data_IF_624414598685
#
_entry.id   IF_624414598685
#
_cell.length_a   1.000
_cell.length_b   1.000
_cell.length_c   1.000
_cell.angle_alpha   90.00
_cell.angle_beta   90.00
_cell.angle_gamma   90.00
#
_symmetry.space_group_name_H-M   'P 1'
#
loop_
_entity.id
_entity.type
_entity.pdbx_description
1 polymer ?
#
# COMPACT_ATOMS: atom_id res chain seq x y z
N UNK A 1 -8.57 15.72 -7.48
CA UNK A 1 -7.49 14.67 -7.10
C UNK A 1 -6.42 14.86 -6.06
N UNK A 2 -6.21 14.36 -5.12
CA UNK A 2 -5.40 14.07 -3.83
C UNK A 2 -3.86 15.12 -4.53
N UNK A 3 -3.58 15.39 -4.40
CA UNK A 3 -1.95 15.56 -4.49
C UNK A 3 -1.00 14.58 -4.43
N UNK A 4 -1.45 13.86 -3.07
CA UNK A 4 -0.54 12.51 -3.07
C UNK A 4 -0.42 11.41 -4.21
N UNK A 5 -1.66 11.61 -4.80
CA UNK A 5 -2.08 10.39 -6.14
C UNK A 5 -1.02 10.34 -7.02
N UNK A 6 -0.65 12.32 -7.17
CA UNK A 6 0.01 12.47 -8.53
C UNK A 6 1.62 12.47 -8.09
N UNK A 7 1.90 12.49 -6.57
CA UNK A 7 3.70 12.27 -5.89
C UNK A 7 3.50 10.38 -5.86
N UNK A 8 2.83 9.29 -6.04
CA UNK A 8 2.64 8.07 -5.85
C UNK A 8 3.07 7.34 -7.21
N UNK A 9 2.28 8.24 -8.56
CA UNK A 9 2.51 8.00 -9.98
C UNK A 9 3.65 8.43 -10.14
N UNK A 10 4.30 9.40 -9.95
CA UNK A 10 5.83 9.64 -9.99
C UNK A 10 6.79 8.65 -9.41
N UNK A 11 6.41 8.28 -8.55
CA UNK A 11 7.15 7.48 -7.75
C UNK A 11 7.01 5.71 -8.38
N UNK A 12 6.08 5.98 -9.00
CA UNK A 12 6.03 3.84 -9.30
C UNK A 12 6.95 4.14 -10.58
N UNK A 13 6.74 5.30 -11.60
CA UNK A 13 7.30 6.11 -12.84
C UNK A 13 8.82 6.25 -12.22
N UNK A 14 9.46 6.69 -11.17
CA UNK A 14 10.91 6.26 -10.73
C UNK A 14 11.62 4.83 -10.95
N UNK A 15 10.50 4.04 -9.97
CA UNK A 15 10.73 2.73 -10.14
C UNK A 15 11.11 1.96 -11.56
N UNK A 16 9.77 2.30 -12.04
CA UNK A 16 10.01 1.48 -13.29
C UNK A 16 10.75 1.61 -14.27
N UNK A 17 11.62 3.01 -14.46
CA UNK A 17 12.58 3.65 -14.87
C UNK A 17 14.47 3.10 -14.10
N UNK A 18 13.80 3.28 -13.04
CA UNK A 18 15.27 2.71 -12.02
C UNK A 18 15.09 1.26 -12.97
N UNK A 19 14.46 0.51 -12.60
CA UNK A 19 14.58 -1.16 -12.87
C UNK A 19 15.12 -1.45 -14.54
N UNK A 20 14.22 -0.48 -15.38
CA UNK A 20 14.51 -0.81 -16.82
C UNK A 20 15.87 -0.29 -16.75
N UNK A 21 16.75 0.52 -16.43
CA UNK A 21 17.81 1.43 -16.73
C UNK A 21 19.01 0.16 -15.99
N UNK A 22 18.66 -0.45 -14.66
CA UNK A 22 20.03 -1.60 -14.07
C UNK A 22 19.46 -2.79 -15.32
N UNK A 23 18.51 -2.90 -15.62
CA UNK A 23 18.31 -4.17 -17.16
C UNK A 23 18.81 -4.00 -18.22
N UNK A 24 18.93 -2.48 -18.61
CA UNK A 24 19.01 -2.24 -20.18
C UNK A 24 17.94 -2.28 -20.97
N UNK A 25 16.22 -2.57 -20.42
CA UNK A 25 15.49 -2.36 -20.69
C UNK A 25 14.92 -0.71 -21.31
N UNK A 26 14.30 -1.21 -22.63
CA UNK A 26 13.69 0.03 -23.35
C UNK A 26 12.65 0.29 -22.69
N UNK A 27 12.24 1.92 -22.55
CA UNK A 27 11.38 2.66 -21.86
C UNK A 27 9.80 1.96 -22.17
N UNK A 28 9.54 1.02 -23.42
CA UNK A 28 8.60 0.90 -24.23
C UNK A 28 8.55 -0.51 -23.32
N UNK A 29 8.93 -1.25 -22.37
CA UNK A 29 8.50 -2.49 -21.45
C UNK A 29 7.44 -1.61 -20.49
N UNK A 30 6.36 -2.54 -20.21
CA UNK A 30 5.43 -2.78 -19.04
C UNK A 30 6.01 -2.90 -18.02
N UNK A 31 5.75 -1.32 -16.88
CA UNK A 31 6.63 -1.66 -15.62
C UNK A 31 5.71 -2.63 -14.66
N UNK A 32 4.54 -2.80 -14.57
CA UNK A 32 3.54 -3.75 -13.51
C UNK A 32 4.02 -5.20 -14.22
N UNK A 33 4.06 -5.71 -15.57
CA UNK A 33 4.41 -6.98 -15.76
C UNK A 33 6.23 -6.94 -15.54
N UNK A 34 7.27 -6.09 -16.14
CA UNK A 34 8.38 -5.97 -15.72
C UNK A 34 8.11 -6.41 -13.61
N UNK A 35 7.77 -5.26 -12.89
CA UNK A 35 7.67 -5.98 -11.66
C UNK A 35 7.67 -7.11 -11.08
N UNK A 36 5.84 -7.64 -11.71
CA UNK A 36 5.69 -8.72 -11.26
C UNK A 36 6.37 -10.20 -11.76
N UNK A 37 7.59 -10.00 -12.90
CA UNK A 37 8.22 -11.03 -13.29
C UNK A 37 9.69 -11.20 -12.25
N UNK A 38 10.34 -9.98 -11.98
CA UNK A 38 11.21 -9.72 -10.62
C UNK A 38 10.17 -9.66 -9.00
N UNK A 39 9.34 -10.04 -9.24
CA UNK A 39 8.70 -10.28 -7.41
C UNK A 39 9.04 -9.09 -6.90
N UNK A 40 9.22 -8.01 -7.47
CA UNK A 40 9.11 -6.51 -7.26
C UNK A 40 7.65 -6.05 -6.50
N UNK A 41 7.57 -5.62 -5.34
CA UNK A 41 6.17 -4.99 -5.41
C UNK A 41 6.34 -3.43 -5.75
N UNK A 42 5.24 -3.19 -5.88
CA UNK A 42 4.85 -1.75 -5.79
C UNK A 42 5.01 -0.88 -4.93
N UNK A 43 5.12 0.24 -5.40
CA UNK A 43 5.68 1.01 -3.97
C UNK A 43 4.31 1.98 -3.31
N UNK A 44 3.27 1.42 -4.09
CA UNK A 44 1.64 1.68 -3.55
C UNK A 44 1.38 1.11 -2.58
N UNK A 45 1.84 -0.42 -2.81
CA UNK A 45 1.11 -1.45 -2.33
C UNK A 45 2.35 -1.79 -0.68
N UNK A 46 3.36 -1.16 -0.99
CA UNK A 46 4.20 -0.93 0.53
C UNK A 46 3.97 -0.14 1.21
N UNK A 47 3.78 1.26 1.09
CA UNK A 47 2.78 2.03 1.75
C UNK A 47 1.44 1.90 2.07
N UNK A 48 0.81 1.24 1.24
CA UNK A 48 -0.78 0.61 2.17
C UNK A 48 -0.15 -0.39 3.36
N UNK A 49 0.41 -1.42 2.94
CA UNK A 49 0.59 -2.46 4.14
C UNK A 49 1.32 -1.77 5.34
N UNK A 50 2.24 -0.75 5.28
CA UNK A 50 3.11 0.27 6.20
C UNK A 50 1.99 0.73 6.83
N UNK A 51 0.82 1.85 6.48
CA UNK A 51 -0.15 2.49 7.07
C UNK A 51 -0.80 1.42 7.59
N UNK A 52 -1.29 0.60 7.03
CA UNK A 52 -2.18 -0.88 7.97
C UNK A 52 -1.63 -1.31 9.32
N UNK A 53 -0.18 -1.34 8.79
CA UNK A 53 0.62 -2.12 9.88
C UNK A 53 1.00 -0.97 10.92
N UNK A 54 1.33 0.23 10.72
CA UNK A 54 1.25 1.16 11.15
C UNK A 54 -0.43 1.55 12.86
N UNK A 55 -1.03 1.12 11.54
CA UNK A 55 -3.08 1.32 12.71
C UNK A 55 -2.52 0.62 13.23
N UNK A 56 -2.56 -0.53 12.96
CA UNK A 56 -3.08 -2.34 14.24
C UNK A 56 -1.46 -1.99 15.32
N UNK A 57 -0.45 -1.53 14.72
CA UNK A 57 0.95 -1.37 16.11
C UNK A 57 0.08 0.07 16.87
N UNK A 58 -0.48 1.46 16.62
CA UNK A 58 -0.53 2.08 17.23
C UNK A 58 -1.37 1.92 18.09
N UNK A 59 -2.29 0.70 18.00
CA UNK A 59 -3.80 0.08 19.02
C UNK A 59 -3.15 -0.80 20.02
N UNK A 60 -2.42 -1.19 19.64
CA UNK A 60 -1.56 -2.40 20.87
C UNK A 60 -0.84 -1.85 22.16
N UNK A 61 -0.04 -0.98 22.28
CA UNK A 61 0.92 -0.50 23.32
C UNK A 61 0.13 0.87 23.87
N UNK A 62 -0.11 0.85 25.55
CA UNK A 62 -0.64 1.91 26.17
C UNK A 62 0.23 3.07 25.67
N UNK A 63 -0.33 4.09 25.20
CA UNK A 63 0.53 5.51 24.51
C UNK A 63 -0.69 6.65 24.24
N UNK A 64 0.46 7.97 24.25
CA UNK A 64 -0.73 8.99 24.12
C UNK A 64 -1.23 9.01 22.47
N UNK A 65 -0.60 7.93 21.65
CA UNK A 65 -1.14 7.59 20.25
C UNK A 65 -2.12 6.92 20.34
N UNK A 66 -2.19 5.91 21.37
CA UNK A 66 -3.74 5.36 21.38
C UNK A 66 -4.47 5.78 21.34
N UNK A 67 -4.39 6.19 22.60
CA UNK A 67 -5.49 7.49 23.34
C UNK A 67 -6.21 8.20 21.72
N UNK A 68 -5.27 9.28 21.58
CA UNK A 68 -5.57 10.21 20.42
C UNK A 68 -6.60 8.94 19.23
N UNK A 69 -5.92 8.05 18.68
CA UNK A 69 -6.29 6.71 17.80
C UNK A 69 -7.85 6.43 18.30
N UNK A 70 -8.02 6.18 19.14
CA UNK A 70 -8.88 6.02 19.90
C UNK A 70 -10.28 6.72 19.98
N UNK A 71 -9.58 8.13 20.69
CA UNK A 71 -10.73 9.25 19.94
C UNK A 71 -11.10 9.47 18.39
N UNK A 72 -10.22 9.45 17.85
CA UNK A 72 -10.05 9.34 16.28
C UNK A 72 -11.34 8.18 15.91
N UNK A 73 -11.11 6.78 16.18
CA UNK A 73 -11.90 6.34 15.99
C UNK A 73 -13.89 6.16 16.73
N UNK A 74 -13.60 6.69 17.85
CA UNK A 74 -15.06 7.03 18.52
C UNK A 74 -15.77 7.74 17.51
N UNK A 75 -15.38 9.05 17.19
CA UNK A 75 -15.83 10.30 16.48
C UNK A 75 -16.28 9.27 14.92
N UNK A 76 -14.97 8.50 14.51
CA UNK A 76 -15.45 7.74 12.72
C UNK A 76 -17.20 7.09 13.10
N UNK A 77 -17.03 5.81 14.41
CA UNK A 77 -17.97 5.56 14.72
C UNK A 77 -19.14 5.86 14.98
N UNK A 78 -19.55 7.45 15.99
CA UNK A 78 -20.53 7.97 15.91
C UNK A 78 -20.69 8.74 15.31
N UNK A 79 -20.14 9.47 14.10
CA UNK A 79 -20.46 10.37 13.20
C UNK A 79 -20.52 10.42 11.88
N UNK A 80 -19.52 8.97 12.00
CA UNK A 80 -19.21 8.52 10.31
C UNK A 80 -18.15 9.74 9.23
N UNK A 81 -17.68 10.43 10.18
CA UNK A 81 -16.83 11.44 9.98
C UNK A 81 -15.00 11.00 10.33
N UNK A 82 -14.25 11.36 9.01
CA UNK A 82 -12.55 11.32 9.80
C UNK A 82 -12.27 12.59 9.84
N UNK A 83 -11.14 12.36 10.67
CA UNK A 83 -10.29 13.48 10.31
C UNK A 83 -8.92 13.81 9.03
N UNK A 84 -8.91 14.63 8.13
CA UNK A 84 -8.35 14.39 7.18
C UNK A 84 -6.88 14.57 7.56
N UNK A 85 -6.27 13.94 6.38
CA UNK A 85 -4.82 13.55 6.77
C UNK A 85 -4.53 12.63 7.84
N UNK A 86 -5.16 12.92 9.01
CA UNK A 86 -4.93 11.45 9.88
C UNK A 86 -4.99 10.24 9.60
N UNK A 87 -4.03 8.69 10.50
CA UNK A 87 -3.83 8.02 10.00
C UNK A 87 -5.35 6.29 10.26
N UNK A 88 -6.35 7.27 10.54
CA UNK A 88 -7.64 6.35 10.56
C UNK A 88 -8.12 7.09 9.13
N UNK A 89 -8.21 7.84 8.72
CA UNK A 89 -8.58 8.75 7.30
C UNK A 89 -7.89 8.17 6.11
N UNK A 90 -6.46 7.76 6.19
CA UNK A 90 -5.96 6.86 5.52
C UNK A 90 -6.28 5.79 5.02
N UNK A 91 -6.56 5.08 6.22
CA UNK A 91 -7.12 3.63 6.24
C UNK A 91 -8.67 4.06 5.50
N UNK A 92 -9.58 4.34 5.96
CA UNK A 92 -11.05 4.67 5.58
C UNK A 92 -10.73 4.82 3.83
N UNK A 93 -9.82 5.88 3.52
CA UNK A 93 -9.94 6.17 2.10
C UNK A 93 -8.90 5.01 1.30
N UNK A 94 -8.86 4.22 1.52
CA UNK A 94 -8.21 2.78 1.11
C UNK A 94 -9.19 2.16 0.97
N UNK A 95 -10.65 1.70 1.33
CA UNK A 95 -11.74 1.26 1.57
C UNK A 95 -11.55 0.28 2.53
N UNK A 96 -10.74 0.22 3.40
CA UNK A 96 -10.34 -0.59 4.42
C UNK A 96 -11.13 0.00 6.05
N UNK A 97 -12.11 -1.40 6.49
CA UNK A 97 -12.68 -0.87 7.46
C UNK A 97 -11.66 -0.81 9.06
N UNK A 98 -11.65 0.40 9.52
CA UNK A 98 -10.69 0.65 10.80
C UNK A 98 -11.17 -0.47 11.90
N UNK A 99 -12.47 -0.53 12.40
CA UNK A 99 -12.85 -1.54 13.35
C UNK A 99 -12.57 -2.54 12.64
N UNK A 100 -12.68 -3.53 11.73
CA UNK A 100 -12.11 -5.10 11.00
C UNK A 100 -10.89 -5.25 11.66
N UNK A 101 -9.64 -4.49 11.15
CA UNK A 101 -8.42 -4.26 11.28
C UNK A 101 -7.86 -4.50 12.53
N UNK A 102 -8.62 -3.40 13.85
CA UNK A 102 -8.47 -3.37 14.67
C UNK A 102 -8.70 -3.71 15.97
N UNK A 103 -9.58 -5.15 15.79
CA UNK A 103 -10.24 -5.67 16.58
C UNK A 103 -10.15 -7.53 15.94
N UNK A 104 -9.85 -7.83 14.47
CA UNK A 104 -9.49 -9.16 14.14
C UNK A 104 -7.99 -8.82 13.82
N UNK A 105 -6.88 -9.71 14.55
CA UNK A 105 -5.61 -9.60 14.26
C UNK A 105 -5.54 -10.57 12.51
N UNK A 106 -5.72 -9.93 11.37
CA UNK A 106 -5.70 -10.46 10.43
C UNK A 106 -4.28 -10.34 10.01
N UNK A 107 -3.35 -11.32 9.89
CA UNK A 107 -2.39 -11.44 8.78
C UNK A 107 -2.59 -10.39 7.37
N UNK A 108 -2.09 -9.32 7.42
CA UNK A 108 -2.38 -8.60 6.19
C UNK A 108 -1.00 -9.38 4.98
N UNK A 109 -1.99 -9.62 4.04
CA UNK A 109 -1.07 -10.82 3.13
C UNK A 109 -0.29 -9.99 2.12
N UNK A 110 0.95 -10.83 1.88
CA UNK A 110 1.86 -10.40 1.15
C UNK A 110 1.22 -10.43 -0.57
N UNK A 111 1.17 -9.10 -1.10
CA UNK A 111 0.44 -8.67 -2.55
C UNK A 111 1.16 -9.36 -3.29
N UNK A 112 1.98 -10.45 -3.02
CA UNK A 112 2.79 -10.90 -4.20
C UNK A 112 2.24 -12.19 -4.75
N UNK A 113 0.92 -12.03 -4.81
CA UNK A 113 -0.07 -13.73 -5.06
C UNK A 113 0.25 -13.58 -6.70
N UNK A 114 0.87 -14.59 -6.98
CA UNK A 114 1.37 -14.48 -8.34
C UNK A 114 0.08 -14.64 -9.48
N UNK A 115 -0.72 -14.09 -9.89
CA UNK A 115 -1.62 -14.46 -10.97
C UNK A 115 -0.68 -14.46 -12.16
N UNK A 116 -0.30 -15.77 -12.88
CA UNK A 116 0.20 -16.02 -13.37
C UNK A 116 0.05 -15.96 -15.11
N UNK A 117 0.42 -14.64 -15.30
CA UNK A 117 -0.04 -14.00 -16.69
C UNK A 117 1.20 -14.56 -17.44
N UNK A 118 1.30 -15.20 -19.09
CA UNK A 118 1.65 -15.79 -19.96
C UNK A 118 2.81 -14.81 -20.16
N UNK A 119 3.02 -13.78 -20.23
CA UNK A 119 3.73 -12.45 -19.86
C UNK A 119 5.01 -12.64 -19.55
N UNK A 120 4.27 -12.78 -17.95
CA UNK A 120 5.30 -12.65 -17.05
C UNK A 120 6.10 -13.96 -16.45
N UNK A 121 5.43 -15.06 -16.94
CA UNK A 121 6.61 -16.45 -17.01
C UNK A 121 7.52 -16.41 -18.43
N UNK A 122 7.17 -15.90 -19.44
CA UNK A 122 7.93 -15.50 -20.58
C UNK A 122 9.26 -14.25 -20.12
N UNK A 123 9.19 -13.65 -19.67
CA UNK A 123 9.64 -12.45 -19.00
C UNK A 123 11.19 -13.31 -18.10
N UNK A 124 10.35 -14.08 -17.33
CA UNK A 124 11.10 -15.03 -16.03
C UNK A 124 12.48 -15.86 -16.33
N UNK A 125 11.99 -16.42 -17.46
CA UNK A 125 12.50 -17.33 -18.40
C UNK A 125 13.40 -16.70 -19.56
N UNK A 126 13.66 -15.52 -19.88
CA UNK A 126 14.29 -15.02 -20.70
C UNK A 126 15.52 -14.09 -20.19
N UNK A 127 16.07 -14.13 -18.92
CA UNK A 127 16.96 -13.94 -18.12
C UNK A 127 17.73 -15.19 -17.59
#
# INVERSE_FOLDING_TARGET
MSSTAIQMRRLESVQGRLIKHSLGLSKLSHNTALLKALIIEKIEDIVNRNVLSLCNRTFKPESPARRLMQHLMSRFIFYGETVPATLLDRVVSMGESPTKRTFNSQHIPDTNVSNNDGLVDSIRHLS
#
